data_IF_588745967047
#
_entry.id   IF_588745967047
#
_cell.length_a   1.000
_cell.length_b   1.000
_cell.length_c   1.000
_cell.angle_alpha   90.00
_cell.angle_beta   90.00
_cell.angle_gamma   90.00
#
_symmetry.space_group_name_H-M   'P 1'
#
loop_
_entity.id
_entity.type
_entity.pdbx_description
1 polymer ?
#
# COMPACT_ATOMS: atom_id res chain seq x y z
N UNK A 1 44.17 1.50 -34.69
CA UNK A 1 43.80 1.61 -33.20
C UNK A 1 43.80 3.05 -32.78
N UNK A 2 44.06 4.22 -33.42
CA UNK A 2 43.85 5.57 -33.14
C UNK A 2 42.47 6.22 -33.16
N UNK A 3 41.61 5.88 -34.47
CA UNK A 3 40.52 6.24 -34.28
C UNK A 3 39.36 5.76 -32.95
N UNK A 4 39.89 4.72 -32.62
CA UNK A 4 39.03 3.77 -31.04
C UNK A 4 39.58 5.51 -30.05
N UNK A 5 40.27 5.60 -30.01
CA UNK A 5 40.43 6.52 -28.46
C UNK A 5 40.02 7.80 -28.93
N UNK A 6 39.65 8.31 -29.75
CA UNK A 6 39.17 9.44 -30.15
C UNK A 6 37.40 9.35 -29.55
N UNK A 7 37.05 8.13 -30.07
CA UNK A 7 35.69 7.80 -30.09
C UNK A 7 35.46 7.53 -28.76
N UNK A 8 36.66 6.77 -27.72
CA UNK A 8 36.03 6.32 -26.46
C UNK A 8 36.52 7.68 -25.85
N UNK A 9 37.36 8.81 -26.05
CA UNK A 9 37.51 9.97 -25.38
C UNK A 9 36.10 10.95 -25.59
N UNK A 10 35.69 10.97 -26.48
CA UNK A 10 33.99 11.68 -26.69
C UNK A 10 33.30 11.01 -25.65
N UNK A 11 32.88 10.07 -25.74
CA UNK A 11 31.96 9.19 -24.89
C UNK A 11 32.08 9.40 -23.29
N UNK A 12 33.73 9.50 -22.99
CA UNK A 12 33.74 9.75 -21.64
C UNK A 12 33.27 11.06 -21.50
N UNK A 13 33.75 12.26 -22.58
CA UNK A 13 32.95 13.69 -21.57
C UNK A 13 31.33 13.88 -22.23
N UNK A 14 30.92 13.16 -23.14
CA UNK A 14 29.37 13.63 -23.41
C UNK A 14 28.70 12.75 -21.80
N UNK A 15 29.18 11.71 -21.19
CA UNK A 15 29.20 10.87 -19.87
C UNK A 15 29.62 11.87 -18.97
N UNK A 16 30.67 12.82 -18.49
CA UNK A 16 30.94 13.96 -18.40
C UNK A 16 29.46 15.03 -18.00
N UNK A 17 28.84 15.22 -19.45
CA UNK A 17 28.17 16.45 -19.21
C UNK A 17 26.68 15.61 -18.65
N UNK A 18 26.48 14.22 -19.05
CA UNK A 18 25.35 13.78 -18.58
C UNK A 18 25.01 13.64 -17.30
N UNK A 19 26.19 13.29 -16.32
CA UNK A 19 26.24 12.97 -15.32
C UNK A 19 26.24 14.58 -14.46
N UNK A 20 27.11 15.33 -14.83
CA UNK A 20 26.70 16.94 -14.53
C UNK A 20 25.20 17.42 -14.59
N UNK A 21 24.99 17.32 -15.70
CA UNK A 21 23.23 17.69 -16.00
C UNK A 21 22.19 16.64 -14.78
N UNK A 22 22.65 15.24 -14.59
CA UNK A 22 21.90 14.47 -13.48
C UNK A 22 22.52 14.75 -12.04
N UNK A 23 23.60 15.43 -11.90
CA UNK A 23 23.80 15.87 -10.54
C UNK A 23 23.30 17.24 -10.15
N UNK A 24 23.14 18.04 -11.05
CA UNK A 24 22.14 19.29 -11.01
C UNK A 24 21.18 19.31 -10.74
N UNK A 25 20.10 18.52 -11.45
CA UNK A 25 18.98 17.96 -11.78
C UNK A 25 18.17 17.62 -10.00
N UNK A 26 19.41 16.62 -9.63
CA UNK A 26 19.14 16.07 -8.36
C UNK A 26 19.26 16.94 -7.04
N UNK A 27 20.27 17.96 -7.48
CA UNK A 27 20.33 19.33 -6.38
C UNK A 27 19.05 20.13 -6.76
N UNK A 28 18.57 20.77 -7.87
CA UNK A 28 17.59 21.40 -8.00
C UNK A 28 15.74 20.84 -7.32
N UNK A 29 15.98 19.15 -7.85
CA UNK A 29 14.42 18.75 -7.02
C UNK A 29 14.60 18.72 -5.25
N UNK A 30 15.86 18.25 -4.56
CA UNK A 30 16.27 18.73 -3.17
C UNK A 30 15.98 19.99 -2.97
N UNK A 31 16.15 21.02 -3.38
CA UNK A 31 15.74 22.58 -2.84
C UNK A 31 14.52 22.78 -3.26
N UNK A 32 13.62 22.10 -4.08
CA UNK A 32 12.76 22.29 -4.07
C UNK A 32 11.76 21.72 -3.40
N UNK A 33 12.15 20.78 -3.06
CA UNK A 33 11.14 19.66 -2.60
C UNK A 33 11.45 20.15 -0.73
N UNK A 34 12.55 20.62 -0.41
CA UNK A 34 12.84 21.63 0.54
C UNK A 34 12.58 22.95 0.71
N UNK A 35 12.27 23.52 -0.46
CA UNK A 35 11.57 25.16 -0.18
C UNK A 35 10.24 25.05 -0.33
N UNK A 36 9.37 24.03 -0.54
CA UNK A 36 7.76 23.57 -0.66
C UNK A 36 7.60 23.59 0.94
N UNK A 37 8.64 22.32 1.92
CA UNK A 37 8.75 21.85 2.83
C UNK A 37 8.67 23.29 4.14
N UNK A 38 9.99 23.69 3.43
CA UNK A 38 10.54 25.36 4.27
C UNK A 38 9.35 26.29 4.26
N UNK A 39 8.14 26.46 3.33
CA UNK A 39 7.27 27.42 3.60
C UNK A 39 5.98 27.11 4.45
N UNK A 40 6.34 25.86 5.25
CA UNK A 40 5.26 24.95 5.99
C UNK A 40 6.11 25.17 7.46
N UNK A 41 7.03 25.98 7.57
CA UNK A 41 8.33 26.17 8.75
C UNK A 41 7.29 27.14 9.85
N UNK A 42 7.04 28.06 9.31
CA UNK A 42 5.96 29.07 9.41
C UNK A 42 4.65 28.69 10.22
N UNK A 43 4.30 27.61 9.59
CA UNK A 43 2.63 26.92 10.10
C UNK A 43 2.83 27.16 11.07
N UNK A 44 1.25 27.32 11.90
CA UNK A 44 0.95 26.83 13.14
C UNK A 44 0.85 25.58 13.62
N UNK A 45 1.18 25.16 14.55
CA UNK A 45 0.72 24.05 15.27
C UNK A 45 -0.82 23.99 15.98
N UNK A 46 -1.83 23.16 15.67
CA UNK A 46 -2.95 22.90 16.65
C UNK A 46 -3.13 21.14 16.82
N UNK A 47 -4.22 21.17 17.79
CA UNK A 47 -4.75 20.01 17.73
C UNK A 47 -5.92 19.21 17.29
N UNK A 48 -5.42 18.28 16.21
CA UNK A 48 -6.42 18.10 15.36
C UNK A 48 -7.53 16.30 16.03
N UNK A 49 -8.86 15.85 15.93
CA UNK A 49 -8.98 14.76 16.56
C UNK A 49 -9.55 14.30 15.46
N UNK A 50 -9.06 13.14 14.77
CA UNK A 50 -8.97 12.15 14.09
C UNK A 50 -10.99 11.59 14.18
N UNK A 51 -11.43 11.68 12.69
CA UNK A 51 -12.85 11.39 12.76
C UNK A 51 -12.99 10.79 11.63
N UNK A 52 -12.41 10.53 10.44
CA UNK A 52 -12.40 8.88 9.86
C UNK A 52 -10.92 8.66 9.38
N UNK A 53 -10.92 7.49 9.29
CA UNK A 53 -9.26 6.34 8.90
C UNK A 53 -9.85 5.53 8.15
N UNK A 54 -9.21 5.06 6.85
CA UNK A 54 -9.27 4.65 5.56
C UNK A 54 -7.44 3.73 5.40
N UNK A 55 -8.03 2.54 4.32
CA UNK A 55 -6.50 2.06 4.37
C UNK A 55 -6.70 1.80 2.75
N UNK A 56 -5.66 1.46 2.23
CA UNK A 56 -5.32 1.32 0.70
C UNK A 56 -4.26 0.51 0.76
N UNK A 57 -3.82 -0.88 -0.64
CA UNK A 57 -2.81 -1.17 -0.08
C UNK A 57 -2.51 -1.60 -1.98
N UNK A 58 -1.03 -1.19 -1.51
CA UNK A 58 -0.07 -0.66 -2.76
C UNK A 58 0.74 -2.10 -2.93
N UNK A 59 0.40 -2.74 -4.28
CA UNK A 59 1.17 -4.27 -4.71
C UNK A 59 2.47 -3.30 -5.16
N UNK A 60 3.72 -4.09 -5.15
CA UNK A 60 4.91 -3.84 -5.61
C UNK A 60 4.83 -5.39 -6.75
N UNK A 61 4.98 -5.10 -8.40
CA UNK A 61 5.30 -5.99 -8.93
C UNK A 61 6.65 -5.67 -9.19
N UNK A 62 7.32 -6.89 -8.41
CA UNK A 62 8.89 -7.22 -8.22
C UNK A 62 8.94 -8.72 -8.06
N UNK A 63 10.25 -9.03 -7.78
CA UNK A 63 10.62 -11.07 -7.58
C UNK A 63 9.91 -11.06 -5.89
N UNK A 64 9.20 -10.64 -5.33
CA UNK A 64 8.82 -11.32 -4.10
C UNK A 64 7.26 -10.58 -4.12
N UNK A 65 5.99 -10.87 -4.35
CA UNK A 65 4.84 -10.52 -4.06
C UNK A 65 4.91 -9.70 -2.69
N UNK A 66 5.26 -8.18 -2.77
CA UNK A 66 4.97 -7.85 -1.34
C UNK A 66 4.13 -6.72 -1.48
N UNK A 67 2.54 -6.32 -0.62
CA UNK A 67 2.07 -5.90 -0.29
C UNK A 67 2.05 -4.85 0.77
N UNK A 68 2.22 -3.77 1.10
CA UNK A 68 2.15 -2.73 1.81
C UNK A 68 0.49 -2.11 1.90
N UNK A 69 0.01 -1.91 3.33
CA UNK A 69 -1.05 -1.25 3.40
C UNK A 69 -0.53 0.35 3.76
N UNK A 70 -1.11 1.09 3.38
CA UNK A 70 -1.28 2.18 3.96
C UNK A 70 -2.53 2.95 4.25
N UNK A 71 -2.33 4.25 5.16
CA UNK A 71 -3.93 4.51 5.97
C UNK A 71 -3.59 6.11 5.73
N UNK A 72 -5.03 6.49 5.63
CA UNK A 72 -5.28 7.81 4.94
C UNK A 72 -6.41 9.00 6.48
N UNK A 73 -6.04 9.17 6.74
CA UNK A 73 -6.93 10.16 8.11
C UNK A 73 -7.42 11.13 7.66
N UNK A 74 -8.88 11.40 7.82
CA UNK A 74 -9.41 12.59 8.07
C UNK A 74 -9.84 13.31 9.35
N UNK A 75 -9.41 14.06 9.48
CA UNK A 75 -9.08 14.76 10.69
C UNK A 75 -10.07 16.29 10.93
N UNK A 76 -10.09 16.68 12.05
CA UNK A 76 -11.45 18.13 12.38
C UNK A 76 -10.18 18.87 13.95
N UNK A 77 -10.18 20.20 13.14
CA UNK A 77 -9.57 21.20 14.12
C UNK A 77 -10.17 22.24 13.96
N UNK A 78 -10.01 22.89 14.87
CA UNK A 78 -10.66 24.16 15.32
C UNK A 78 -9.42 25.74 15.35
N UNK A 79 -9.83 26.73 14.56
CA UNK A 79 -9.13 27.58 14.47
C UNK A 79 -9.72 28.95 14.52
N UNK A 80 -9.53 29.90 15.37
CA UNK A 80 -10.36 31.46 15.73
C UNK A 80 -12.08 30.88 16.02
N UNK A 81 -12.16 29.45 16.33
CA UNK A 81 -13.73 29.14 16.48
C UNK A 81 -14.50 28.67 15.67
N UNK A 82 -13.84 28.29 13.83
CA UNK A 82 -14.47 27.72 12.96
C UNK A 82 -13.59 26.37 12.96
N UNK A 83 -14.42 25.28 12.67
CA UNK A 83 -14.03 23.77 12.59
C UNK A 83 -13.28 23.75 11.20
N UNK A 84 -12.01 23.41 10.71
CA UNK A 84 -11.50 22.94 9.58
C UNK A 84 -11.70 20.90 9.33
N UNK A 85 -11.45 20.95 8.21
CA UNK A 85 -10.86 19.09 8.03
C UNK A 85 -9.63 19.14 7.52
N UNK A 86 -8.85 18.58 7.41
CA UNK A 86 -7.91 18.10 6.88
C UNK A 86 -7.95 16.35 6.55
N UNK A 87 -6.82 16.24 5.34
CA UNK A 87 -6.42 14.92 5.13
C UNK A 87 -5.08 14.59 5.36
N UNK A 88 -4.75 13.62 5.88
CA UNK A 88 -3.49 13.08 6.32
C UNK A 88 -2.79 12.60 5.07
N UNK A 89 -1.23 13.01 4.84
CA UNK A 89 -0.76 11.61 4.02
C UNK A 89 -0.75 10.29 4.01
N UNK A 90 0.11 9.37 3.42
CA UNK A 90 -0.18 8.31 3.44
C UNK A 90 0.94 7.68 4.58
N UNK A 91 -0.06 6.88 5.96
CA UNK A 91 0.67 6.59 7.07
C UNK A 91 1.03 5.23 6.92
N UNK A 92 1.99 4.67 7.33
CA UNK A 92 2.14 3.32 7.27
C UNK A 92 1.83 2.73 8.43
N UNK A 93 0.78 2.89 9.60
CA UNK A 93 0.60 2.85 10.82
C UNK A 93 -1.09 3.34 10.69
N UNK A 94 -2.12 2.82 11.28
CA UNK A 94 -3.45 3.08 11.57
C UNK A 94 -3.51 4.09 12.62
N UNK A 95 -4.28 4.91 13.11
CA UNK A 95 -5.05 5.41 14.03
C UNK A 95 -6.63 5.50 14.23
N UNK A 96 -6.63 5.41 15.57
CA UNK A 96 -8.15 5.30 15.32
C UNK A 96 -9.02 6.41 15.62
N UNK A 97 -10.29 6.43 15.24
CA UNK A 97 -10.90 7.76 15.49
C UNK A 97 -11.30 8.32 16.74
N UNK A 98 -11.16 9.37 17.04
CA UNK A 98 -11.04 10.09 18.03
C UNK A 98 -9.57 10.49 19.24
N UNK A 99 -8.92 9.80 17.87
CA UNK A 99 -7.19 9.89 18.19
C UNK A 99 -6.98 11.75 18.12
N UNK A 100 -6.40 12.33 19.03
CA UNK A 100 -5.68 13.52 19.33
C UNK A 100 -4.25 13.15 17.85
N UNK A 101 -4.02 14.02 17.52
CA UNK A 101 -2.94 14.41 16.37
C UNK A 101 -2.35 16.22 16.67
N UNK A 102 -1.79 15.88 16.18
CA UNK A 102 -0.86 17.10 16.03
C UNK A 102 -0.60 17.50 14.94
N UNK A 103 -0.93 18.53 14.15
CA UNK A 103 -0.75 19.29 12.70
C UNK A 103 -0.74 20.85 12.69
N UNK A 104 -0.11 21.08 11.53
CA UNK A 104 0.45 22.20 10.98
C UNK A 104 -0.77 22.79 10.15
N UNK A 105 -1.21 24.02 10.01
CA UNK A 105 -1.89 25.14 9.39
C UNK A 105 -1.58 26.02 8.97
N UNK A 106 -2.21 26.74 7.71
CA UNK A 106 -1.39 27.84 7.42
C UNK A 106 -2.40 29.06 8.18
N UNK A 107 -1.82 30.04 9.12
CA UNK A 107 -2.67 30.96 9.28
C UNK A 107 -3.39 31.90 8.57
N UNK A 108 -2.84 31.84 7.04
CA UNK A 108 -3.63 32.68 6.07
C UNK A 108 -4.39 31.98 5.35
N UNK A 109 -4.22 30.75 4.94
CA UNK A 109 -5.34 30.08 4.82
C UNK A 109 -5.38 28.37 5.56
N UNK A 110 -6.44 28.53 6.56
CA UNK A 110 -6.57 27.53 7.68
C UNK A 110 -7.34 26.26 7.28
N UNK A 111 -7.36 26.32 6.16
CA UNK A 111 -8.44 24.97 5.35
C UNK A 111 -7.10 24.24 5.13
N UNK A 112 -5.87 24.79 4.80
CA UNK A 112 -4.41 23.85 4.10
C UNK A 112 -3.66 23.95 5.42
N UNK A 113 -3.81 21.98 5.85
CA UNK A 113 -3.28 21.74 6.73
C UNK A 113 -2.44 20.44 6.45
N UNK A 114 -1.31 19.81 7.35
CA UNK A 114 -0.48 18.94 7.26
C UNK A 114 0.16 18.34 8.66
N UNK A 115 -0.24 16.75 8.00
CA UNK A 115 0.30 16.20 9.44
C UNK A 115 2.00 16.29 9.60
N UNK A 116 2.50 16.34 8.29
CA UNK A 116 4.35 16.52 8.37
C UNK A 116 5.09 17.89 9.63
N UNK A 117 5.34 17.84 10.68
CA UNK A 117 5.93 18.39 11.73
C UNK A 117 6.86 19.00 11.30
N UNK A 118 7.42 18.60 10.58
CA UNK A 118 9.00 18.70 10.58
C UNK A 118 9.29 18.42 9.12
N UNK A 119 10.61 19.24 8.33
CA UNK A 119 10.85 19.32 6.92
C UNK A 119 11.59 18.07 7.07
N UNK A 120 12.09 17.45 6.17
CA UNK A 120 12.98 16.11 6.00
C UNK A 120 14.57 17.10 5.67
N UNK A 121 15.07 17.54 6.29
CA UNK A 121 16.29 18.00 6.14
C UNK A 121 17.54 16.81 6.07
N UNK A 122 17.26 15.93 6.52
CA UNK A 122 17.94 14.85 5.68
C UNK A 122 18.01 14.28 4.65
N UNK A 123 16.47 14.43 3.60
CA UNK A 123 16.73 14.16 2.21
C UNK A 123 17.29 15.61 1.28
N UNK A 124 16.99 16.34 1.73
CA UNK A 124 17.76 17.58 1.51
C UNK A 124 19.14 17.49 1.32
N UNK A 125 19.78 16.78 2.19
CA UNK A 125 21.37 16.64 2.73
C UNK A 125 21.92 15.82 1.92
N UNK A 126 20.92 14.41 1.45
CA UNK A 126 21.27 13.53 1.03
C UNK A 126 21.10 13.36 -0.52
N UNK A 127 20.46 14.68 -0.64
CA UNK A 127 19.84 15.13 -2.32
C UNK A 127 21.52 16.04 -2.35
N UNK A 128 21.64 16.70 -2.12
CA UNK A 128 22.70 17.84 -1.84
C UNK A 128 23.89 17.35 -2.26
N UNK A 129 24.25 16.08 -1.19
CA UNK A 129 25.50 15.53 -1.20
C UNK A 129 25.79 14.62 -2.22
N UNK A 130 24.73 13.87 -2.57
CA UNK A 130 25.11 13.21 -3.57
C UNK A 130 24.96 13.57 -5.23
N UNK A 131 23.84 14.91 -5.17
CA UNK A 131 23.94 15.35 -6.34
C UNK A 131 25.47 16.18 -6.64
N UNK A 132 26.19 16.87 -5.63
CA UNK A 132 27.50 17.69 -5.60
C UNK A 132 28.59 16.33 -6.12
N UNK A 133 28.22 15.51 -5.86
CA UNK A 133 29.54 14.78 -5.87
C UNK A 133 29.29 13.90 -7.56
N UNK A 134 28.21 13.46 -8.18
CA UNK A 134 27.76 13.48 -9.32
C UNK A 134 27.98 14.39 -10.35
N UNK A 135 27.86 15.67 -9.91
CA UNK A 135 28.12 16.73 -10.64
C UNK A 135 29.60 17.14 -10.60
N UNK A 136 30.60 16.76 -9.84
CA UNK A 136 31.86 17.18 -9.36
C UNK A 136 32.95 15.79 -10.20
N UNK A 137 31.93 14.57 -10.34
CA UNK A 137 32.69 13.81 -11.49
C UNK A 137 32.44 14.43 -12.73
N UNK A 138 30.96 14.65 -13.10
CA UNK A 138 30.77 14.86 -14.43
C UNK A 138 31.56 16.30 -14.99
N UNK A 139 31.89 17.06 -13.95
CA UNK A 139 32.89 18.53 -14.56
C UNK A 139 34.19 17.65 -14.58
N UNK A 140 34.73 16.52 -14.06
CA UNK A 140 36.10 16.09 -14.19
C UNK A 140 35.97 15.47 -15.51
N UNK A 141 35.08 14.49 -15.85
CA UNK A 141 35.21 13.75 -17.19
C UNK A 141 34.91 14.30 -17.88
N UNK A 142 33.81 15.26 -18.03
CA UNK A 142 33.72 16.42 -19.60
C UNK A 142 34.94 17.22 -19.88
N UNK A 143 36.11 17.25 -18.91
CA UNK A 143 37.45 17.94 -19.60
C UNK A 143 36.86 19.78 -19.37
N UNK A 144 35.66 19.99 -18.46
CA UNK A 144 35.15 21.24 -18.64
C UNK A 144 36.34 22.17 -17.95
N UNK A 145 36.87 21.95 -17.06
CA UNK A 145 38.13 22.07 -16.33
C UNK A 145 39.43 22.29 -17.10
N UNK A 146 39.57 21.68 -18.38
CA UNK A 146 40.58 21.89 -19.62
C UNK A 146 40.26 22.75 -20.42
N UNK A 147 38.90 22.94 -21.20
CA UNK A 147 38.05 23.67 -21.71
C UNK A 147 38.03 25.10 -21.18
N UNK A 148 37.81 25.16 -20.02
CA UNK A 148 38.19 26.89 -18.97
C UNK A 148 39.68 27.17 -19.07
N UNK A 149 40.76 25.91 -18.97
CA UNK A 149 41.66 26.69 -18.86
C UNK A 149 42.70 26.84 -20.22
N UNK A 150 41.77 25.82 -21.53
CA UNK A 150 42.44 26.25 -22.19
C UNK A 150 41.97 27.61 -22.93
N UNK A 151 40.26 27.78 -22.69
CA UNK A 151 39.80 29.27 -23.06
C UNK A 151 40.35 30.40 -22.49
N UNK A 152 41.03 30.48 -21.24
CA UNK A 152 41.89 31.36 -20.75
C UNK A 152 43.18 31.30 -21.10
N UNK A 153 43.91 30.56 -21.70
CA UNK A 153 45.21 30.06 -22.70
C UNK A 153 44.71 30.67 -24.08
N UNK A 154 43.00 30.44 -24.79
CA UNK A 154 42.85 30.66 -25.80
C UNK A 154 42.55 31.99 -25.96
N UNK A 155 41.96 32.73 -24.89
CA UNK A 155 41.74 34.95 -25.64
C UNK A 155 43.59 35.25 -25.79
N UNK A 156 44.58 33.95 -26.05
CA UNK A 156 45.79 34.85 -26.32
C UNK A 156 45.99 34.04 -27.36
N UNK A 157 45.43 32.70 -28.56
CA UNK A 157 46.07 32.92 -29.73
C UNK A 157 44.94 31.58 -30.58
N UNK A 158 44.59 31.50 -31.76
CA UNK A 158 43.73 31.51 -32.90
C UNK A 158 43.63 29.98 -32.90
N UNK A 159 42.43 29.59 -33.67
CA UNK A 159 42.29 28.07 -34.38
C UNK A 159 42.05 28.14 -35.97
N UNK A 160 41.73 27.55 -36.54
CA UNK A 160 41.96 25.73 -36.63
C UNK A 160 42.41 24.95 -37.80
N UNK A 161 42.03 24.08 -38.27
CA UNK A 161 40.57 22.53 -38.53
C UNK A 161 41.77 20.79 -39.09
N UNK A 162 41.07 20.10 -39.81
CA UNK A 162 40.05 19.14 -38.81
C UNK A 162 40.19 18.16 -40.28
N UNK A 163 39.00 16.90 -40.03
CA UNK A 163 38.77 15.95 -41.23
C UNK A 163 38.05 14.63 -40.97
N UNK A 164 37.39 14.18 -41.65
CA UNK A 164 36.54 13.13 -41.21
C UNK A 164 36.69 11.71 -41.92
N UNK A 165 35.72 10.63 -41.85
CA UNK A 165 34.61 9.77 -42.34
C UNK A 165 34.20 8.46 -42.02
N UNK A 166 33.02 8.18 -42.36
CA UNK A 166 32.41 6.83 -42.29
C UNK A 166 32.29 5.68 -42.89
N UNK A 167 31.53 4.63 -42.89
CA UNK A 167 30.88 3.52 -43.79
C UNK A 167 30.16 2.79 -43.24
N UNK A 168 28.86 2.02 -43.49
CA UNK A 168 27.79 1.32 -43.10
C UNK A 168 27.99 -0.14 -43.60
N UNK A 169 26.91 -1.40 -42.95
CA UNK A 169 26.40 -2.26 -43.81
C UNK A 169 25.18 -2.99 -43.17
N UNK A 170 24.19 -3.66 -44.38
CA UNK A 170 23.28 -3.91 -43.93
C UNK A 170 23.09 -5.37 -43.99
N UNK A 171 21.63 -5.95 -43.92
CA UNK A 171 21.85 -7.35 -43.96
C UNK A 171 20.14 -7.80 -44.03
N UNK A 172 19.92 -8.95 -44.81
CA UNK A 172 19.20 -9.63 -45.50
C UNK A 172 18.16 -10.62 -45.03
N UNK A 173 16.40 -10.54 -45.45
CA UNK A 173 15.42 -11.19 -44.47
C UNK A 173 14.53 -12.30 -44.91
N UNK A 174 15.12 -12.75 -46.01
CA UNK A 174 14.80 -14.05 -46.65
C UNK A 174 14.58 -15.86 -45.94
N UNK A 175 14.98 -15.69 -44.91
CA UNK A 175 15.53 -17.26 -44.33
C UNK A 175 14.37 -17.38 -42.79
N UNK A 176 12.98 -17.15 -42.67
CA UNK A 176 12.23 -17.62 -41.86
C UNK A 176 10.78 -18.04 -42.43
N UNK A 177 10.63 -19.16 -43.17
CA UNK A 177 9.23 -19.68 -42.95
C UNK A 177 9.41 -20.87 -43.67
N UNK A 178 8.47 -21.91 -42.25
CA UNK A 178 7.34 -22.91 -42.16
C UNK A 178 7.32 -23.65 -41.43
N UNK A 179 6.64 -23.96 -40.24
CA UNK A 179 6.12 -24.70 -39.81
C UNK A 179 4.67 -24.94 -39.76
N UNK A 180 4.28 -26.40 -40.06
CA UNK A 180 2.93 -26.77 -41.00
C UNK A 180 1.95 -26.82 -39.26
N UNK A 181 0.19 -26.12 -39.23
CA UNK A 181 -0.14 -25.76 -37.89
C UNK A 181 -1.01 -26.85 -37.76
N UNK A 182 -1.14 -27.73 -38.40
CA UNK A 182 -2.34 -28.77 -38.56
C UNK A 182 -2.36 -29.86 -37.40
N UNK A 183 -1.72 -30.41 -36.62
CA UNK A 183 -1.68 -31.06 -35.81
C UNK A 183 -2.07 -30.58 -33.79
N UNK A 184 -2.37 -29.85 -34.02
CA UNK A 184 -1.95 -29.23 -32.30
C UNK A 184 -3.44 -29.20 -31.91
N UNK A 185 -4.65 -28.76 -32.45
CA UNK A 185 -6.12 -28.16 -32.48
C UNK A 185 -7.02 -29.49 -31.40
N UNK A 186 -6.85 -30.24 -32.16
CA UNK A 186 -7.50 -31.54 -31.06
C UNK A 186 -7.09 -31.70 -29.46
N UNK A 187 -5.93 -31.43 -29.56
CA UNK A 187 -4.77 -31.63 -28.21
C UNK A 187 -4.97 -30.47 -27.01
N UNK A 188 -5.41 -29.38 -27.78
CA UNK A 188 -5.51 -27.74 -27.16
C UNK A 188 -6.97 -27.92 -26.33
N UNK A 189 -7.59 -28.49 -27.43
CA UNK A 189 -9.30 -28.42 -26.97
C UNK A 189 -9.17 -29.37 -25.50
N UNK A 190 -8.81 -30.91 -25.61
CA UNK A 190 -8.70 -31.05 -24.72
C UNK A 190 -7.87 -30.93 -23.21
N UNK A 191 -6.81 -30.37 -23.65
CA UNK A 191 -5.99 -29.62 -22.71
C UNK A 191 -7.01 -28.73 -21.40
N UNK A 192 -8.10 -27.67 -22.97
CA UNK A 192 -8.98 -26.37 -22.20
C UNK A 192 -9.90 -26.77 -21.72
N UNK A 193 -10.65 -28.29 -22.04
CA UNK A 193 -11.64 -28.34 -21.20
C UNK A 193 -11.06 -29.60 -19.75
N UNK A 194 -9.78 -30.11 -19.87
CA UNK A 194 -9.49 -30.53 -18.68
C UNK A 194 -9.17 -29.54 -17.43
N UNK A 195 -8.80 -28.28 -18.41
CA UNK A 195 -8.41 -27.22 -17.49
C UNK A 195 -9.48 -26.31 -16.87
N UNK A 196 -10.70 -26.47 -17.86
CA UNK A 196 -11.51 -25.88 -17.30
C UNK A 196 -12.23 -26.30 -16.44
N UNK A 197 -12.28 -28.22 -16.33
CA UNK A 197 -12.46 -28.95 -15.53
C UNK A 197 -11.76 -29.06 -14.36
N UNK A 198 -10.21 -28.81 -13.80
CA UNK A 198 -9.48 -28.27 -13.00
C UNK A 198 -10.10 -27.05 -12.48
N UNK A 199 -9.93 -25.90 -13.06
CA UNK A 199 -10.66 -24.85 -12.65
C UNK A 199 -11.84 -24.88 -12.02
N UNK A 200 -12.91 -25.50 -12.55
CA UNK A 200 -14.27 -25.45 -11.03
C UNK A 200 -14.22 -26.79 -10.41
N UNK A 201 -13.00 -27.64 -9.94
CA UNK A 201 -12.55 -28.52 -8.90
C UNK A 201 -11.90 -27.53 -8.05
N UNK A 202 -11.23 -26.64 -8.78
CA UNK A 202 -10.11 -25.74 -7.91
C UNK A 202 -11.20 -24.53 -7.66
N UNK A 203 -12.15 -24.34 -8.08
CA UNK A 203 -13.39 -23.36 -7.47
C UNK A 203 -14.13 -23.36 -6.62
N UNK A 204 -14.48 -25.56 -6.76
CA UNK A 204 -15.45 -25.84 -5.64
C UNK A 204 -14.46 -26.21 -4.47
N UNK A 205 -13.34 -26.77 -4.41
CA UNK A 205 -12.28 -26.77 -3.16
C UNK A 205 -11.49 -25.84 -2.65
N UNK A 206 -11.40 -24.26 -3.36
CA UNK A 206 -11.09 -23.16 -2.74
C UNK A 206 -11.97 -22.04 -2.64
N UNK A 207 -13.21 -22.27 -2.80
CA UNK A 207 -14.19 -21.29 -2.19
C UNK A 207 -14.49 -21.70 -1.00
N UNK A 208 -14.05 -21.35 -0.08
CA UNK A 208 -14.58 -21.43 1.52
C UNK A 208 -15.42 -20.53 0.61
N UNK A 209 -16.87 -20.99 1.40
CA UNK A 209 -18.18 -20.36 1.63
C UNK A 209 -17.95 -19.78 2.43
N UNK A 210 -17.22 -18.93 2.57
CA UNK A 210 -17.14 -17.53 3.72
C UNK A 210 -18.12 -16.68 3.20
N UNK A 211 -19.55 -16.79 3.95
CA UNK A 211 -20.82 -15.93 3.87
C UNK A 211 -20.56 -14.40 3.88
N UNK A 212 -20.86 -13.69 2.78
CA UNK A 212 -20.61 -11.99 2.61
C UNK A 212 -21.54 -11.81 3.68
N UNK A 213 -21.51 -10.25 3.97
CA UNK A 213 -22.60 -9.69 4.96
C UNK A 213 -24.01 -9.92 4.91
N UNK A 214 -24.12 -10.10 3.22
CA UNK A 214 -25.27 -9.76 3.26
C UNK A 214 -26.22 -11.70 3.02
N UNK A 215 -25.39 -12.26 2.87
CA UNK A 215 -25.54 -13.71 2.77
C UNK A 215 -25.63 -14.44 4.47
N UNK A 216 -24.62 -13.81 5.29
CA UNK A 216 -24.83 -13.94 6.77
C UNK A 216 -26.01 -13.49 7.22
N UNK A 217 -26.31 -12.31 6.40
CA UNK A 217 -27.78 -11.64 7.38
C UNK A 217 -28.82 -12.78 6.72
N UNK A 218 -28.89 -13.23 5.58
CA UNK A 218 -29.91 -13.87 4.73
C UNK A 218 -30.28 -15.56 5.78
N UNK A 219 -28.80 -16.17 5.75
CA UNK A 219 -28.84 -17.33 6.64
C UNK A 219 -28.74 -17.26 8.34
N UNK A 220 -28.75 -15.95 9.33
CA UNK A 220 -29.12 -15.65 10.36
C UNK A 220 -30.57 -15.26 10.42
N UNK A 221 -31.19 -14.70 9.51
CA UNK A 221 -33.04 -14.55 9.74
C UNK A 221 -33.43 -15.91 9.58
N UNK A 222 -33.22 -16.74 8.38
CA UNK A 222 -33.41 -18.13 7.98
C UNK A 222 -33.40 -18.67 9.28
N UNK A 223 -32.61 -19.15 9.63
CA UNK A 223 -32.31 -19.51 11.17
C UNK A 223 -33.02 -19.01 12.45
N UNK A 224 -33.84 -17.93 11.93
CA UNK A 224 -34.60 -17.28 13.03
C UNK A 224 -34.07 -16.07 13.45
N UNK A 225 -32.51 -15.51 14.02
CA UNK A 225 -32.27 -14.83 14.57
C UNK A 225 -32.10 -12.90 14.07
N UNK A 226 -32.60 -12.64 15.02
CA UNK A 226 -32.60 -11.26 14.34
C UNK A 226 -31.27 -10.55 13.91
N UNK A 227 -30.84 -9.92 12.58
CA UNK A 227 -29.92 -9.71 12.14
C UNK A 227 -30.10 -8.32 11.31
N UNK A 228 -29.13 -7.32 11.94
CA UNK A 228 -29.50 -5.83 11.69
C UNK A 228 -28.39 -5.74 10.84
N UNK A 229 -28.13 -4.12 10.11
CA UNK A 229 -26.83 -3.79 10.21
C UNK A 229 -26.30 -2.94 10.77
N UNK A 230 -25.06 -3.00 11.42
CA UNK A 230 -24.23 -2.45 12.48
C UNK A 230 -23.33 -1.58 12.11
N UNK A 231 -23.08 -1.35 10.56
CA UNK A 231 -21.96 -0.45 9.95
C UNK A 231 -21.48 0.86 10.52
N UNK A 232 -22.55 1.40 10.69
CA UNK A 232 -21.90 3.20 11.64
C UNK A 232 -21.74 3.12 12.78
N UNK A 233 -23.09 1.78 13.70
CA UNK A 233 -22.35 1.92 15.17
C UNK A 233 -21.32 1.11 15.83
N UNK A 234 -20.78 -0.03 14.97
CA UNK A 234 -19.76 -0.60 14.82
C UNK A 234 -18.19 0.62 14.37
N UNK A 235 -18.59 1.50 13.67
CA UNK A 235 -17.02 2.36 12.86
C UNK A 235 -16.98 3.21 14.56
N UNK A 236 -18.04 3.85 14.39
CA UNK A 236 -17.81 4.65 15.98
C UNK A 236 -17.72 3.86 16.95
N UNK A 237 -17.81 2.88 17.12
CA UNK A 237 -17.98 2.50 18.71
C UNK A 237 -16.46 1.77 18.74
N UNK A 238 -16.22 1.29 17.94
CA UNK A 238 -14.67 0.78 17.76
C UNK A 238 -13.43 1.37 17.27
N UNK A 239 -14.16 2.93 16.60
CA UNK A 239 -13.06 3.74 16.30
C UNK A 239 -12.56 3.58 15.20
N UNK A 240 -12.98 2.71 14.21
CA UNK A 240 -12.40 2.42 13.30
C UNK A 240 -12.71 2.67 11.77
N UNK A 241 -13.81 3.75 11.82
CA UNK A 241 -14.21 4.67 10.55
C UNK A 241 -14.06 3.70 9.68
N UNK A 242 -13.88 4.40 8.00
CA UNK A 242 -14.41 3.84 6.98
C UNK A 242 -13.44 1.94 6.86
N UNK A 243 -12.75 1.88 7.45
CA UNK A 243 -11.61 0.95 7.65
C UNK A 243 -12.58 -0.36 7.78
N UNK A 244 -13.81 -0.18 8.60
CA UNK A 244 -14.74 -1.18 8.52
C UNK A 244 -15.72 -1.00 7.04
N UNK A 245 -16.17 -1.78 6.27
CA UNK A 245 -16.75 -0.85 4.83
C UNK A 245 -18.12 -1.54 4.97
N UNK A 246 -18.54 -2.25 6.13
CA UNK A 246 -19.83 -3.40 6.37
C UNK A 246 -19.86 -3.72 7.27
N UNK A 247 -20.56 -3.82 8.34
CA UNK A 247 -20.90 -5.26 9.36
C UNK A 247 -22.38 -5.27 8.89
N UNK A 248 -22.75 -6.66 9.62
CA UNK A 248 -23.96 -7.02 10.27
C UNK A 248 -24.08 -7.62 11.70
N UNK A 249 -25.04 -7.22 12.65
CA UNK A 249 -24.78 -8.00 13.73
C UNK A 249 -26.00 -8.47 14.04
N UNK A 250 -25.90 -9.83 15.10
CA UNK A 250 -26.66 -10.56 15.70
C UNK A 250 -26.67 -9.89 17.07
N UNK A 251 -28.06 -9.63 17.63
CA UNK A 251 -27.64 -9.12 19.37
C UNK A 251 -29.07 -9.84 19.90
N UNK A 252 -29.03 -10.54 20.61
CA UNK A 252 -30.12 -11.35 21.53
C UNK A 252 -29.18 -11.20 22.86
N UNK A 253 -29.98 -11.71 23.77
CA UNK A 253 -30.02 -11.55 25.52
C UNK A 253 -28.90 -13.04 25.83
N UNK A 254 -28.82 -13.35 24.65
CA UNK A 254 -27.47 -14.54 25.13
C UNK A 254 -26.59 -14.89 24.52
N UNK A 255 -27.08 -14.25 22.87
CA UNK A 255 -25.77 -14.19 22.17
C UNK A 255 -25.96 -12.97 21.00
N UNK A 256 -24.24 -12.66 20.95
CA UNK A 256 -24.01 -11.28 19.68
C UNK A 256 -22.68 -12.17 18.77
N UNK A 257 -23.32 -11.98 17.87
CA UNK A 257 -22.49 -11.60 16.62
C UNK A 257 -22.38 -10.55 15.89
N UNK A 258 -21.18 -9.94 15.29
CA UNK A 258 -20.40 -9.38 14.47
C UNK A 258 -19.56 -9.86 13.67
N UNK A 259 -20.44 -9.61 12.26
CA UNK A 259 -19.50 -9.98 11.06
C UNK A 259 -19.09 -8.58 10.27
N UNK A 260 -18.06 -8.39 10.50
CA UNK A 260 -17.70 -7.09 9.96
C UNK A 260 -16.57 -7.47 8.05
N UNK A 261 -16.87 -6.84 7.75
CA UNK A 261 -16.09 -6.64 6.57
C UNK A 261 -15.35 -5.27 6.37
N UNK A 262 -13.76 -5.72 6.54
CA UNK A 262 -12.60 -4.30 6.60
C UNK A 262 -11.97 -4.02 4.88
N UNK A 263 -12.08 -3.12 4.86
CA UNK A 263 -11.26 -2.29 3.40
C UNK A 263 -10.11 -3.37 2.86
N UNK A 264 -9.33 -3.87 3.88
CA UNK A 264 -7.97 -4.55 3.51
C UNK A 264 -7.84 -5.80 4.37
N UNK A 265 -7.50 -6.96 4.33
CA UNK A 265 -6.94 -7.70 4.67
C UNK A 265 -6.31 -7.50 6.24
N UNK A 266 -5.05 -6.55 5.84
CA UNK A 266 -4.46 -5.59 7.18
C UNK A 266 -5.11 -5.52 8.07
N UNK A 267 -5.84 -4.58 7.68
CA UNK A 267 -7.03 -3.71 8.72
C UNK A 267 -7.67 -5.07 9.53
N UNK A 268 -8.24 -5.99 8.88
CA UNK A 268 -8.74 -7.31 9.64
C UNK A 268 -7.64 -7.82 10.74
N UNK A 269 -6.78 -8.10 10.05
CA UNK A 269 -5.73 -8.69 11.38
C UNK A 269 -5.26 -7.74 12.54
N UNK A 270 -5.13 -6.35 11.86
CA UNK A 270 -4.84 -5.70 13.06
C UNK A 270 -5.59 -4.93 14.08
N UNK A 271 -7.35 -5.02 13.91
CA UNK A 271 -8.19 -5.25 14.63
C UNK A 271 -8.62 -6.49 15.69
N UNK A 272 -8.31 -7.78 14.72
CA UNK A 272 -8.00 -8.85 15.11
C UNK A 272 -7.16 -9.37 16.32
N UNK A 273 -6.07 -8.72 15.96
CA UNK A 273 -4.54 -8.81 17.18
C UNK A 273 -5.18 -7.75 17.78
N UNK A 274 -5.54 -6.41 17.77
CA UNK A 274 -6.22 -5.62 19.27
C UNK A 274 -7.23 -6.25 19.91
N UNK A 275 -8.30 -6.86 19.17
CA UNK A 275 -9.25 -7.25 20.18
C UNK A 275 -8.52 -8.40 21.14
N UNK A 276 -9.29 -7.98 22.33
CA UNK A 276 -8.99 -8.70 23.63
C UNK A 276 -10.32 -9.55 24.14
N UNK A 277 -9.64 -11.19 24.60
CA UNK A 277 -11.23 -12.14 25.05
C UNK A 277 -10.76 -12.35 26.47
N UNK A 278 -11.96 -12.86 26.70
CA UNK A 278 -11.54 -13.15 28.27
C UNK A 278 -10.54 -14.33 28.64
N UNK A 279 -9.31 -14.27 29.22
CA UNK A 279 -8.59 -15.40 29.13
C UNK A 279 -8.76 -16.26 30.30
N UNK A 280 -9.69 -16.52 31.25
CA UNK A 280 -9.63 -17.32 32.09
C UNK A 280 -10.72 -18.41 31.58
N UNK A 281 -10.06 -20.07 30.84
CA UNK A 281 -11.01 -20.41 29.89
C UNK A 281 -10.06 -21.51 29.11
N UNK A 282 -11.03 -22.58 28.80
CA UNK A 282 -9.82 -23.34 27.88
C UNK A 282 -9.87 -22.51 26.25
N UNK A 283 -8.51 -22.22 25.89
CA UNK A 283 -8.18 -21.80 24.53
C UNK A 283 -8.10 -22.77 23.61
N UNK A 284 -8.94 -22.17 22.54
CA UNK A 284 -8.65 -22.68 20.98
C UNK A 284 -8.10 -21.76 20.10
N UNK A 285 -6.74 -22.08 19.76
CA UNK A 285 -6.01 -20.88 18.87
C UNK A 285 -5.66 -21.83 17.43
N UNK A 286 -6.15 -21.25 16.49
CA UNK A 286 -5.45 -21.07 14.75
C UNK A 286 -5.27 -20.08 14.21
N UNK A 287 -4.04 -20.31 14.04
CA UNK A 287 -3.51 -19.58 13.06
C UNK A 287 -2.51 -20.08 11.74
N UNK A 288 -3.52 -19.83 10.61
CA UNK A 288 -2.82 -20.04 9.44
C UNK A 288 -2.41 -18.79 8.32
N UNK A 289 -2.38 -18.67 7.27
CA UNK A 289 -1.80 -17.60 6.44
C UNK A 289 -2.83 -16.76 6.26
N UNK A 290 -4.30 -17.57 5.74
CA UNK A 290 -5.68 -17.25 5.79
C UNK A 290 -6.54 -16.91 6.34
N UNK A 291 -6.39 -17.75 7.72
CA UNK A 291 -7.19 -17.78 8.54
C UNK A 291 -6.91 -17.79 10.24
N UNK A 292 -7.67 -16.65 11.17
CA UNK A 292 -6.84 -16.59 12.21
C UNK A 292 -8.18 -16.98 12.94
N UNK A 293 -8.32 -17.90 14.13
CA UNK A 293 -9.38 -17.94 15.33
C UNK A 293 -8.72 -17.94 16.95
N UNK A 294 -9.32 -17.31 17.74
CA UNK A 294 -9.24 -17.61 18.91
C UNK A 294 -10.39 -17.64 19.40
N UNK A 295 -10.68 -18.82 19.90
CA UNK A 295 -11.45 -18.92 20.58
C UNK A 295 -11.34 -19.47 22.48
N UNK A 296 -12.52 -18.75 23.30
CA UNK A 296 -12.40 -19.07 24.87
C UNK A 296 -13.42 -19.72 25.87
N UNK A 297 -13.38 -20.54 26.01
CA UNK A 297 -14.54 -21.78 26.55
C UNK A 297 -14.57 -21.90 28.09
N UNK A 298 -15.65 -21.05 28.65
CA UNK A 298 -15.84 -20.75 30.24
C UNK A 298 -16.77 -21.90 30.57
N UNK A 299 -16.79 -22.08 31.76
CA UNK A 299 -18.20 -22.67 31.99
C UNK A 299 -19.71 -21.62 32.37
N UNK A 300 -19.52 -20.92 32.09
CA UNK A 300 -20.57 -19.77 31.52
C UNK A 300 -21.04 -19.10 30.32
N UNK A 301 -20.06 -18.83 29.54
CA UNK A 301 -19.89 -18.30 28.03
C UNK A 301 -18.72 -19.18 27.26
N UNK A 302 -19.19 -18.70 26.24
CA UNK A 302 -18.12 -18.91 24.78
C UNK A 302 -17.75 -18.07 24.33
N UNK A 303 -16.65 -17.45 24.15
CA UNK A 303 -16.53 -16.24 23.20
C UNK A 303 -15.23 -16.63 22.07
N UNK A 304 -15.42 -16.15 20.81
CA UNK A 304 -14.26 -16.09 19.77
C UNK A 304 -14.07 -15.41 18.85
N UNK A 305 -13.09 -14.51 18.17
CA UNK A 305 -12.77 -13.74 16.96
C UNK A 305 -12.07 -14.55 16.11
N UNK A 306 -12.58 -14.42 14.99
CA UNK A 306 -12.27 -15.28 13.84
C UNK A 306 -11.87 -14.01 12.93
N UNK A 307 -10.72 -13.99 12.09
CA UNK A 307 -9.95 -13.40 10.87
C UNK A 307 -10.05 -13.77 9.67
N UNK A 308 -10.51 -14.40 8.38
CA UNK A 308 -10.52 -14.27 7.42
C UNK A 308 -10.44 -13.20 5.89
N UNK A 309 -9.32 -13.34 5.82
CA UNK A 309 -8.96 -12.23 4.75
C UNK A 309 -9.54 -10.86 4.95
N UNK A 310 -10.40 -10.47 4.27
CA UNK A 310 -11.07 -9.26 4.91
C UNK A 310 -12.39 -8.86 5.85
N UNK A 311 -12.58 -10.46 6.12
CA UNK A 311 -13.42 -10.69 7.37
C UNK A 311 -13.50 -10.92 8.72
N UNK A 312 -14.31 -10.35 9.29
CA UNK A 312 -13.69 -10.13 10.77
C UNK A 312 -15.32 -10.56 11.50
N UNK A 313 -15.15 -11.65 11.99
CA UNK A 313 -15.98 -12.25 13.12
C UNK A 313 -16.11 -12.58 14.38
N UNK A 314 -16.67 -11.29 15.57
CA UNK A 314 -16.79 -11.46 16.14
C UNK A 314 -18.01 -12.18 17.27
N UNK A 315 -17.86 -13.25 18.41
CA UNK A 315 -18.55 -14.30 18.65
C UNK A 315 -19.05 -13.99 20.41
N UNK A 316 -19.86 -13.98 21.10
CA UNK A 316 -20.27 -14.26 22.51
C UNK A 316 -21.48 -15.06 22.22
N UNK A 317 -21.52 -15.97 23.22
CA UNK A 317 -22.86 -16.85 23.38
C UNK A 317 -22.61 -17.44 24.66
N UNK A 318 -23.81 -17.57 25.47
CA UNK A 318 -24.33 -18.47 26.69
C UNK A 318 -23.99 -19.92 26.06
N UNK A 319 -23.19 -20.74 27.38
CA UNK A 319 -22.99 -22.23 26.91
C UNK A 319 -23.73 -22.95 26.80
N UNK A 320 -25.47 -22.91 26.91
CA UNK A 320 -26.46 -22.94 26.49
C UNK A 320 -26.65 -22.95 24.82
N UNK A 321 -26.55 -21.84 24.41
CA UNK A 321 -26.42 -21.88 23.01
C UNK A 321 -25.55 -21.80 22.42
N UNK A 322 -24.47 -22.28 22.81
CA UNK A 322 -23.22 -22.71 22.45
C UNK A 322 -23.19 -23.43 20.51
N UNK A 323 -23.87 -24.65 20.88
CA UNK A 323 -23.72 -25.58 20.16
C UNK A 323 -24.45 -25.03 18.96
N UNK A 324 -25.63 -24.43 19.06
CA UNK A 324 -26.60 -24.24 17.83
C UNK A 324 -26.05 -23.18 17.35
N UNK A 325 -25.22 -22.31 17.90
CA UNK A 325 -24.75 -21.00 17.45
C UNK A 325 -23.25 -21.90 16.19
N UNK A 326 -22.68 -22.73 16.85
CA UNK A 326 -20.98 -23.33 15.93
C UNK A 326 -21.51 -23.96 14.67
N UNK A 327 -22.95 -24.74 15.02
CA UNK A 327 -23.34 -25.03 13.39
C UNK A 327 -23.62 -24.24 12.89
N UNK A 328 -24.30 -23.28 13.35
CA UNK A 328 -24.95 -21.83 12.70
C UNK A 328 -23.75 -21.42 12.14
N UNK A 329 -22.35 -21.25 12.47
CA UNK A 329 -21.43 -21.06 12.33
C UNK A 329 -20.13 -21.23 11.03
N UNK A 330 -20.57 -22.98 11.13
CA UNK A 330 -20.45 -23.97 10.37
C UNK A 330 -21.04 -23.60 9.06
N UNK A 331 -22.72 -23.56 9.12
CA UNK A 331 -23.25 -23.40 7.80
C UNK A 331 -22.85 -22.23 6.88
N UNK A 332 -22.36 -21.29 7.67
CA UNK A 332 -21.62 -19.82 7.35
C UNK A 332 -20.45 -19.75 6.57
N UNK A 333 -19.63 -21.00 6.65
CA UNK A 333 -18.51 -20.96 7.03
C UNK A 333 -17.21 -20.24 7.51
N UNK A 334 -17.50 -19.92 9.09
CA UNK A 334 -16.94 -19.30 9.89
C UNK A 334 -16.44 -19.67 10.84
N UNK A 335 -17.17 -21.17 10.97
CA UNK A 335 -16.16 -22.04 11.89
C UNK A 335 -16.04 -23.90 11.50
N UNK A 336 -15.30 -24.49 11.51
CA UNK A 336 -14.87 -25.57 11.30
C UNK A 336 -14.31 -26.17 12.62
N UNK A 337 -14.19 -27.79 13.08
CA UNK A 337 -13.94 -27.99 14.16
C UNK A 337 -12.30 -28.55 14.04
#
# INVERSE_FOLDING_TARGET
MWKQYKTFFARFRFIGYVLMIAGIYLIVNGIKDYAEQSRQNDWLTTQATVTDVSSHVVRSHGSGNRSSTYYTLVYEYTVNGENYTGKSGQLSSPRLVGDVITVKYDPEAPEESTTTLSPHTRDLVVLLVLGTAIAAVGVYLSGVIGLVRELLQKGRTGKPNESVSKTDTGFDSSAIAKIPAKQWVPRLAAWLLAFAAVVLFVKFFLTSNIASPDEFRNAAVSAGYAAADSTEDLRESWGVGSMLSRSVSVYESSLRLDLCKMDSADSCRRLYAGMTLPITGEVTESNTLSHQVYAVDTPTNFSAKICIGQMLLYVFTTQEDKADVLAFLESVGYWDE
#
